data_IF_738349851264
#
_entry.id   IF_738349851264
#
_cell.length_a   1.000
_cell.length_b   1.000
_cell.length_c   1.000
_cell.angle_alpha   90.00
_cell.angle_beta   90.00
_cell.angle_gamma   90.00
#
_symmetry.space_group_name_H-M   'P 1'
#
loop_
_entity.id
_entity.type
_entity.pdbx_description
1 polymer ?
#
# COMPACT_ATOMS: atom_id res chain seq x y z
N UNK A 1 23.99 -45.13 59.90
CA UNK A 1 23.46 -44.81 57.88
C UNK A 1 22.14 -44.82 57.86
N UNK A 2 21.41 -43.98 57.88
CA UNK A 2 19.99 -43.91 56.95
C UNK A 2 19.77 -42.67 56.58
N UNK A 3 19.76 -42.27 55.38
CA UNK A 3 19.38 -41.13 54.58
C UNK A 3 17.63 -40.81 54.57
N UNK A 4 17.56 -39.42 55.23
CA UNK A 4 15.85 -39.48 55.12
C UNK A 4 15.84 -38.60 54.04
N UNK A 5 14.56 -39.02 52.74
CA UNK A 5 14.13 -37.91 51.74
C UNK A 5 12.87 -36.87 52.51
N UNK A 6 13.35 -36.03 52.79
CA UNK A 6 12.03 -35.32 52.64
C UNK A 6 11.44 -35.04 51.12
N UNK A 7 9.91 -35.25 51.13
CA UNK A 7 9.15 -34.83 50.33
C UNK A 7 8.27 -33.95 50.28
N UNK A 8 9.03 -32.08 50.08
CA UNK A 8 8.16 -31.53 49.74
C UNK A 8 6.96 -30.95 48.93
N UNK A 9 5.58 -31.06 49.64
CA UNK A 9 4.82 -31.11 48.19
C UNK A 9 4.55 -29.48 48.31
N UNK A 10 4.86 -28.92 47.20
CA UNK A 10 4.67 -27.51 46.24
C UNK A 10 3.07 -27.80 45.57
N UNK A 11 2.02 -27.46 46.08
CA UNK A 11 0.89 -27.29 46.12
C UNK A 11 0.68 -25.80 45.43
N UNK A 12 0.83 -25.64 43.82
CA UNK A 12 0.93 -24.84 42.75
C UNK A 12 -0.68 -24.29 42.55
N UNK A 13 -1.10 -23.12 42.73
CA UNK A 13 -2.21 -22.65 42.48
C UNK A 13 -2.32 -22.41 40.70
N UNK A 14 -3.05 -22.98 40.07
CA UNK A 14 -3.16 -22.65 38.61
C UNK A 14 -4.63 -21.79 38.33
N UNK A 15 -3.74 -20.49 38.34
CA UNK A 15 -4.36 -19.30 38.05
C UNK A 15 -4.52 -19.32 36.20
N UNK A 16 -5.88 -20.26 36.07
CA UNK A 16 -5.95 -19.80 34.84
C UNK A 16 -7.02 -18.61 34.06
N UNK A 17 -5.99 -17.38 33.48
CA UNK A 17 -5.93 -16.69 32.92
C UNK A 17 -6.17 -17.04 31.33
N UNK A 18 -7.50 -16.86 30.89
CA UNK A 18 -7.98 -17.21 30.13
C UNK A 18 -7.46 -16.27 29.12
N UNK A 19 -5.86 -16.36 28.34
CA UNK A 19 -5.85 -16.47 27.04
C UNK A 19 -6.79 -16.14 26.12
N UNK A 20 -7.42 -15.31 25.42
CA UNK A 20 -7.85 -15.09 24.13
C UNK A 20 -7.40 -15.67 22.81
N UNK A 21 -7.54 -17.30 22.56
CA UNK A 21 -6.47 -17.47 21.31
C UNK A 21 -7.39 -16.72 20.08
N UNK A 22 -6.35 -15.51 19.90
CA UNK A 22 -7.19 -15.02 18.67
C UNK A 22 -6.59 -16.22 17.64
N UNK A 23 -7.31 -16.73 17.09
CA UNK A 23 -6.71 -17.42 15.71
C UNK A 23 -6.42 -16.63 14.48
N UNK A 24 -5.12 -16.34 14.55
CA UNK A 24 -4.76 -15.91 13.33
C UNK A 24 -4.54 -17.03 11.94
N UNK A 25 -5.11 -16.34 11.27
CA UNK A 25 -5.29 -17.33 9.90
C UNK A 25 -4.10 -17.10 9.03
N UNK A 26 -3.09 -17.97 9.33
CA UNK A 26 -1.69 -18.07 8.24
C UNK A 26 -2.05 -18.51 7.03
N UNK A 27 -1.82 -17.40 6.31
CA UNK A 27 -2.16 -17.75 4.31
C UNK A 27 -0.75 -18.67 4.82
N UNK A 28 -1.28 -19.83 4.52
CA UNK A 28 0.29 -21.05 4.30
C UNK A 28 0.61 -21.02 2.95
N UNK A 29 1.67 -20.53 2.30
CA UNK A 29 1.93 -20.41 1.14
C UNK A 29 2.98 -22.12 0.88
N UNK A 30 1.87 -22.53 -0.13
CA UNK A 30 2.22 -23.89 0.09
C UNK A 30 2.74 -24.05 -1.62
N UNK A 31 3.95 -23.63 -2.18
CA UNK A 31 4.27 -24.02 -3.75
C UNK A 31 3.03 -23.28 -4.52
N UNK A 32 3.04 -22.40 -4.95
CA UNK A 32 2.20 -22.26 -6.61
C UNK A 32 1.05 -21.12 -6.62
N UNK A 33 -0.09 -21.19 -6.20
CA UNK A 33 -0.91 -19.86 -5.74
C UNK A 33 -1.51 -19.68 -4.48
N UNK A 34 -1.62 -18.78 -3.81
CA UNK A 34 -2.12 -18.62 -2.38
C UNK A 34 -3.64 -19.39 -2.64
N UNK A 35 -4.47 -19.91 -1.61
CA UNK A 35 -5.41 -20.33 -1.81
C UNK A 35 -6.43 -18.83 -1.25
N UNK A 36 -7.32 -18.22 -2.07
CA UNK A 36 -8.42 -17.44 -1.44
C UNK A 36 -9.44 -17.56 -0.34
N UNK A 37 -9.62 -16.59 0.31
CA UNK A 37 -10.10 -16.95 1.43
C UNK A 37 -11.33 -16.70 0.81
N UNK A 38 -12.99 -17.93 1.48
CA UNK A 38 -14.16 -17.85 0.80
C UNK A 38 -14.74 -16.82 1.70
N UNK A 39 -15.56 -16.11 1.02
CA UNK A 39 -15.99 -15.06 2.08
C UNK A 39 -17.22 -14.46 1.63
N UNK A 40 -18.68 -14.31 2.22
CA UNK A 40 -19.73 -13.95 1.61
C UNK A 40 -19.76 -12.15 2.15
N UNK A 41 -19.98 -11.45 1.34
CA UNK A 41 -20.56 -9.76 1.37
C UNK A 41 -22.49 -10.29 1.40
N UNK A 42 -22.72 -10.06 2.40
CA UNK A 42 -24.23 -9.67 2.21
C UNK A 42 -25.11 -8.34 1.53
N UNK A 43 -26.21 -8.10 1.81
CA UNK A 43 -26.67 -6.81 1.42
C UNK A 43 -26.89 -6.05 2.58
N UNK A 44 -26.59 -4.62 2.31
CA UNK A 44 -26.12 -3.66 2.86
C UNK A 44 -27.86 -2.91 3.75
N UNK A 45 -27.94 -2.61 4.85
CA UNK A 45 -28.94 -2.72 5.30
C UNK A 45 -29.18 -0.61 5.28
N UNK A 46 -30.57 -0.49 4.57
CA UNK A 46 -30.01 1.03 4.84
C UNK A 46 -31.14 1.61 5.36
N UNK A 47 -30.88 2.58 6.73
CA UNK A 47 -31.58 2.91 7.43
C UNK A 47 -31.57 4.90 7.00
N UNK A 48 -30.63 5.45 6.28
CA UNK A 48 -30.44 6.17 6.33
C UNK A 48 -31.24 7.37 4.90
N UNK A 49 -32.47 5.81 4.31
CA UNK A 49 -32.87 6.21 3.04
C UNK A 49 -32.28 6.84 1.54
N UNK A 50 -30.94 6.20 1.79
CA UNK A 50 -30.24 6.12 0.51
C UNK A 50 -29.76 5.72 -0.18
N UNK A 51 -30.65 4.88 -1.23
CA UNK A 51 -30.36 3.35 -1.83
C UNK A 51 -29.23 3.51 -3.05
N UNK A 52 -29.48 5.01 -4.07
CA UNK A 52 -27.80 4.95 -3.95
C UNK A 52 -26.56 4.97 -3.51
N UNK A 53 -26.15 5.35 -2.41
CA UNK A 53 -25.77 5.19 -1.74
C UNK A 53 -24.98 3.69 -0.83
N UNK A 54 -26.34 3.60 -0.43
CA UNK A 54 -26.32 1.55 -0.68
C UNK A 54 -25.91 0.77 -1.80
N UNK A 55 -26.07 0.75 -3.08
CA UNK A 55 -25.80 0.32 -4.11
C UNK A 55 -24.34 0.45 -4.13
N UNK A 56 -23.87 1.98 -4.29
CA UNK A 56 -22.37 2.18 -4.53
C UNK A 56 -22.03 1.46 -3.16
N UNK A 57 -22.22 1.78 -2.08
CA UNK A 57 -21.26 0.88 -0.77
C UNK A 57 -21.06 -0.65 -1.38
N UNK A 58 -21.93 -1.51 -1.49
CA UNK A 58 -22.07 -2.94 -1.84
C UNK A 58 -20.76 -2.94 -3.40
N UNK A 59 -20.94 -2.39 -4.01
CA UNK A 59 -20.03 -2.51 -5.08
C UNK A 59 -19.07 -1.55 -5.24
N UNK A 60 -18.70 -1.03 -4.25
CA UNK A 60 -17.39 -0.71 -3.56
C UNK A 60 -16.68 -1.97 -2.93
N UNK A 61 -17.33 -2.30 -1.98
CA UNK A 61 -16.82 -2.88 -0.88
C UNK A 61 -16.72 -4.35 -1.88
N UNK A 62 -17.31 -4.70 -2.71
CA UNK A 62 -17.11 -6.44 -3.56
C UNK A 62 -16.06 -6.04 -4.24
N UNK A 63 -15.74 -4.66 -4.63
CA UNK A 63 -14.80 -4.14 -5.64
C UNK A 63 -13.04 -4.30 -5.03
N UNK A 64 -13.61 -3.96 -4.22
CA UNK A 64 -11.88 -3.78 -3.12
C UNK A 64 -11.55 -4.94 -2.77
N UNK A 65 -12.36 -5.81 -2.13
CA UNK A 65 -12.02 -7.30 -1.69
C UNK A 65 -11.81 -8.01 -2.22
N UNK A 66 -12.25 -8.16 -3.79
CA UNK A 66 -11.92 -8.91 -5.07
C UNK A 66 -10.17 -7.95 -5.40
N UNK A 67 -10.01 -6.79 -5.56
CA UNK A 67 -9.19 -6.40 -5.69
C UNK A 67 -7.96 -6.71 -5.02
N UNK A 68 -8.17 -6.97 -3.60
CA UNK A 68 -6.91 -6.91 -2.56
C UNK A 68 -5.98 -8.66 -3.15
N UNK A 69 -6.83 -9.25 -4.19
CA UNK A 69 -6.39 -10.92 -4.26
C UNK A 69 -6.59 -11.81 -2.94
N UNK A 70 -6.80 -11.55 -1.85
CA UNK A 70 -7.00 -11.91 -0.53
C UNK A 70 -8.46 -12.65 -0.45
N UNK A 71 -9.29 -12.37 -0.94
CA UNK A 71 -10.12 -13.14 -0.77
C UNK A 71 -11.27 -13.97 -2.54
N UNK A 72 -11.77 -14.64 -2.38
CA UNK A 72 -12.97 -15.35 -3.14
C UNK A 72 -14.78 -14.89 -2.74
N UNK A 73 -14.82 -14.20 -3.01
CA UNK A 73 -16.47 -13.73 -2.74
C UNK A 73 -17.35 -14.44 -3.50
N UNK A 74 -18.27 -15.13 -2.61
CA UNK A 74 -19.36 -15.90 -2.97
C UNK A 74 -20.60 -14.69 -3.30
N UNK A 75 -22.00 -15.40 -4.42
CA UNK A 75 -22.93 -14.48 -4.43
C UNK A 75 -23.95 -15.02 -2.93
N UNK A 76 -24.43 -13.96 -2.10
CA UNK A 76 -25.39 -14.63 -1.27
C UNK A 76 -26.61 -15.33 -1.55
N UNK A 77 -27.26 -15.20 -3.08
CA UNK A 77 -27.97 -16.09 -3.50
C UNK A 77 -27.99 -17.35 -3.89
N UNK A 78 -26.71 -17.89 -3.61
CA UNK A 78 -26.39 -19.16 -4.04
C UNK A 78 -26.12 -19.98 -2.75
N UNK A 79 -25.83 -18.75 -1.71
CA UNK A 79 -25.85 -19.84 -0.64
C UNK A 79 -27.29 -19.77 0.67
N UNK A 80 -28.31 -19.85 -0.30
CA UNK A 80 -29.89 -19.71 0.02
C UNK A 80 -29.84 -19.47 1.70
N UNK A 81 -29.24 -18.34 1.82
CA UNK A 81 -28.93 -17.61 3.44
C UNK A 81 -30.31 -16.79 3.62
N UNK A 82 -30.90 -17.55 4.77
CA UNK A 82 -32.35 -16.89 5.09
C UNK A 82 -32.00 -15.46 6.44
N UNK A 83 -32.13 -14.37 5.92
CA UNK A 83 -31.75 -12.94 7.28
C UNK A 83 -32.48 -12.01 6.17
N UNK A 84 -32.94 -11.09 7.84
CA UNK A 84 -33.69 -10.02 7.19
C UNK A 84 -32.58 -8.83 7.18
N UNK A 85 -32.39 -8.67 5.61
CA UNK A 85 -31.19 -7.84 5.26
C UNK A 85 -31.29 -6.24 6.19
N UNK A 86 -32.41 -5.98 6.81
CA UNK A 86 -32.19 -4.73 7.64
C UNK A 86 -31.76 -4.92 9.49
N UNK A 87 -31.52 -6.45 9.62
CA UNK A 87 -30.80 -6.79 10.80
C UNK A 87 -29.71 -7.03 10.58
N UNK A 88 -29.25 -7.10 11.78
CA UNK A 88 -27.67 -8.18 11.79
C UNK A 88 -28.05 -9.33 11.69
N UNK A 89 -27.50 -10.15 10.71
CA UNK A 89 -27.82 -11.34 10.49
C UNK A 89 -28.04 -12.26 11.89
N UNK A 90 -28.48 -13.48 12.39
CA UNK A 90 -28.55 -14.05 13.04
C UNK A 90 -27.24 -15.13 12.87
N UNK A 91 -27.21 -15.90 14.63
CA UNK A 91 -25.71 -16.61 14.82
C UNK A 91 -25.95 -17.68 13.78
N UNK A 92 -27.05 -18.29 13.73
CA UNK A 92 -27.61 -19.40 12.68
C UNK A 92 -27.48 -19.42 11.10
N UNK A 93 -27.77 -17.98 10.76
CA UNK A 93 -27.37 -17.84 9.49
C UNK A 93 -26.11 -17.45 9.00
N UNK A 94 -25.10 -17.08 10.09
CA UNK A 94 -23.70 -16.65 9.75
C UNK A 94 -23.00 -18.62 9.89
N UNK A 95 -23.10 -19.43 10.74
CA UNK A 95 -22.96 -20.36 10.49
C UNK A 95 -23.74 -21.24 9.49
N UNK A 96 -24.49 -21.20 8.97
CA UNK A 96 -25.16 -22.09 7.80
C UNK A 96 -23.96 -21.05 6.69
N UNK A 97 -23.69 -20.31 6.39
CA UNK A 97 -22.48 -19.98 5.41
C UNK A 97 -21.31 -20.52 5.54
N UNK A 98 -20.89 -21.25 7.20
CA UNK A 98 -19.56 -22.02 7.39
C UNK A 98 -20.27 -23.18 6.58
N UNK A 99 -21.46 -23.97 6.57
CA UNK A 99 -21.64 -25.08 5.41
C UNK A 99 -21.12 -25.35 4.72
N UNK A 100 -21.55 -23.94 3.75
CA UNK A 100 -20.93 -23.82 2.29
C UNK A 100 -19.43 -23.89 1.98
N UNK A 101 -18.85 -23.49 3.34
CA UNK A 101 -17.19 -23.44 2.83
C UNK A 101 -16.73 -22.05 2.90
N UNK A 102 -17.84 -21.29 3.24
CA UNK A 102 -17.13 -20.16 3.88
C UNK A 102 -17.02 -19.87 5.13
N UNK A 103 -15.32 -18.84 4.68
CA UNK A 103 -14.78 -18.61 6.29
C UNK A 103 -14.91 -17.30 6.51
N UNK A 104 -15.81 -16.58 6.28
CA UNK A 104 -16.38 -15.43 6.99
C UNK A 104 -17.80 -14.93 6.21
N UNK A 105 -17.99 -14.01 6.71
CA UNK A 105 -19.69 -13.08 6.17
C UNK A 105 -19.49 -11.56 7.08
N UNK A 106 -19.66 -10.94 6.10
CA UNK A 106 -19.65 -9.27 6.14
C UNK A 106 -20.85 -8.74 5.97
N UNK A 107 -21.67 -8.18 6.84
CA UNK A 107 -22.53 -7.49 7.09
C UNK A 107 -22.29 -5.76 7.52
N UNK A 108 -23.00 -4.67 6.63
CA UNK A 108 -23.20 -3.76 6.72
C UNK A 108 -24.60 -3.46 7.03
N UNK A 109 -24.50 -2.01 7.89
CA UNK A 109 -25.78 -0.56 7.74
C UNK A 109 -25.23 0.37 7.12
N UNK A 110 -26.17 1.32 6.71
CA UNK A 110 -25.53 2.59 6.51
C UNK A 110 -27.14 3.18 7.53
N UNK A 111 -26.50 4.21 8.15
CA UNK A 111 -27.69 4.98 8.97
C UNK A 111 -27.46 6.80 8.88
N UNK A 112 -28.31 7.16 9.78
CA UNK A 112 -27.52 8.76 10.24
C UNK A 112 -27.37 9.01 11.76
N UNK A 113 -26.29 9.53 12.03
CA UNK A 113 -26.41 10.41 13.38
C UNK A 113 -25.69 11.49 13.50
N UNK A 114 -27.44 12.11 13.66
CA UNK A 114 -27.12 13.76 13.48
C UNK A 114 -27.11 14.04 11.83
N UNK A 115 -26.56 15.28 11.69
CA UNK A 115 -25.77 15.33 10.73
C UNK A 115 -25.07 14.36 9.60
N UNK A 116 -24.47 13.23 9.86
CA UNK A 116 -23.35 12.40 9.67
C UNK A 116 -23.79 11.75 9.16
N UNK A 117 -23.45 10.61 7.59
CA UNK A 117 -24.03 9.45 7.45
C UNK A 117 -22.83 8.29 8.29
N UNK A 118 -23.37 7.24 9.09
CA UNK A 118 -22.31 5.96 9.90
C UNK A 118 -22.94 5.05 8.52
N UNK A 119 -21.44 4.17 8.39
CA UNK A 119 -21.40 3.16 7.68
C UNK A 119 -20.83 2.06 9.11
N UNK A 120 -22.00 1.30 9.79
CA UNK A 120 -21.41 0.22 10.71
C UNK A 120 -21.52 -0.81 9.85
N UNK A 121 -20.04 -1.13 10.35
CA UNK A 121 -19.31 -2.94 9.43
C UNK A 121 -19.37 -3.87 10.74
N UNK A 122 -19.63 -4.52 10.07
CA UNK A 122 -19.74 -6.18 11.54
C UNK A 122 -18.80 -7.54 10.28
N UNK A 123 -17.97 -8.16 10.76
CA UNK A 123 -17.23 -9.05 10.43
C UNK A 123 -17.62 -10.22 11.30
N UNK A 124 -18.10 -11.71 10.87
CA UNK A 124 -18.58 -12.53 11.44
C UNK A 124 -17.35 -14.28 10.93
N UNK A 125 -16.66 -14.68 11.87
CA UNK A 125 -16.54 -16.26 11.56
C UNK A 125 -17.62 -16.69 11.36
N UNK A 126 -17.12 -17.86 10.02
CA UNK A 126 -18.44 -18.62 9.54
C UNK A 126 -18.86 -20.02 10.44
N UNK A 127 -17.40 -19.91 11.09
CA UNK A 127 -17.34 -21.39 11.68
C UNK A 127 -17.82 -21.27 13.19
N UNK A 128 -18.25 -20.41 13.27
CA UNK A 128 -18.39 -20.15 14.93
C UNK A 128 -19.64 -19.19 15.25
N UNK A 129 -19.92 -18.76 14.10
CA UNK A 129 -20.84 -17.64 14.07
C UNK A 129 -20.55 -16.39 15.07
N UNK A 130 -19.35 -16.13 15.53
CA UNK A 130 -19.02 -15.26 16.73
C UNK A 130 -18.41 -14.07 15.61
N UNK A 131 -18.67 -12.45 16.24
CA UNK A 131 -18.48 -11.21 15.43
C UNK A 131 -16.75 -11.43 15.89
N UNK A 132 -15.91 -10.84 14.49
CA UNK A 132 -14.97 -10.99 14.68
C UNK A 132 -14.30 -9.26 14.50
N UNK A 133 -14.89 -8.85 14.30
CA UNK A 133 -14.82 -7.48 14.29
C UNK A 133 -16.33 -6.66 13.94
N UNK A 134 -16.12 -5.57 14.54
CA UNK A 134 -17.69 -4.37 15.03
C UNK A 134 -16.83 -2.80 14.99
N UNK A 135 -16.91 -2.13 14.10
CA UNK A 135 -16.77 -0.59 13.51
C UNK A 135 -17.60 0.04 12.91
N UNK A 136 -17.86 1.40 13.37
CA UNK A 136 -18.74 2.43 12.67
C UNK A 136 -17.65 3.67 12.14
N UNK A 137 -18.03 3.81 10.71
CA UNK A 137 -17.08 4.53 9.85
C UNK A 137 -17.81 5.49 10.02
N UNK A 138 -17.26 7.22 9.80
CA UNK A 138 -18.22 8.21 10.34
C UNK A 138 -17.98 9.06 9.09
N UNK A 139 -18.58 10.21 8.32
CA UNK A 139 -18.83 11.15 6.95
C UNK A 139 -19.94 11.68 6.72
N UNK A 140 -19.81 11.69 4.95
CA UNK A 140 -20.95 12.68 4.81
C UNK A 140 -21.09 11.95 3.42
N UNK A 141 -22.04 12.55 2.27
CA UNK A 141 -21.94 12.24 0.80
C UNK A 141 -20.20 12.44 0.22
N UNK A 142 -19.40 13.21 0.03
CA UNK A 142 -18.41 13.33 -0.22
C UNK A 142 -17.16 12.31 0.22
N UNK A 143 -17.16 12.31 1.13
CA UNK A 143 -16.16 10.96 2.37
C UNK A 143 -17.28 9.65 2.13
N UNK A 144 -17.69 9.51 1.46
CA UNK A 144 -18.66 7.90 1.91
C UNK A 144 -17.91 6.84 1.17
N UNK A 145 -17.39 7.01 0.04
CA UNK A 145 -16.22 6.21 -0.58
C UNK A 145 -15.14 5.85 0.20
N UNK A 146 -14.98 6.82 0.79
CA UNK A 146 -13.46 6.70 2.00
C UNK A 146 -13.89 5.79 3.01
N UNK A 147 -15.36 5.83 3.67
CA UNK A 147 -15.79 4.89 4.59
C UNK A 147 -15.83 3.53 3.97
N UNK A 148 -16.30 3.07 2.80
CA UNK A 148 -15.98 2.07 2.60
C UNK A 148 -14.72 0.98 2.34
N UNK A 149 -14.05 1.96 1.70
CA UNK A 149 -12.94 1.71 1.55
C UNK A 149 -12.44 1.49 3.06
N UNK A 150 -12.14 2.11 3.61
CA UNK A 150 -11.66 1.90 5.49
C UNK A 150 -12.41 0.51 5.75
N UNK A 151 -13.62 0.32 5.56
CA UNK A 151 -14.48 -0.96 5.73
C UNK A 151 -14.01 -2.30 4.99
N UNK A 152 -13.24 -2.04 4.05
CA UNK A 152 -12.71 -3.07 2.97
C UNK A 152 -10.91 -3.74 3.87
N UNK A 153 -10.58 -1.97 4.22
CA UNK A 153 -9.27 -2.34 4.44
C UNK A 153 -9.29 -2.93 6.24
N UNK A 154 -10.44 -3.01 6.66
CA UNK A 154 -10.72 -3.77 8.52
C UNK A 154 -11.02 -5.07 7.90
N UNK A 155 -11.40 -5.34 6.69
CA UNK A 155 -11.84 -7.05 7.06
C UNK A 155 -10.55 -7.55 6.52
N UNK A 156 -9.38 -6.60 5.18
CA UNK A 156 -8.09 -7.28 5.02
C UNK A 156 -7.45 -7.84 6.34
N UNK A 157 -7.42 -6.45 7.14
CA UNK A 157 -6.44 -6.34 8.66
C UNK A 157 -7.04 -7.43 9.52
N UNK A 158 -7.91 -7.60 9.64
CA UNK A 158 -8.67 -8.85 10.53
C UNK A 158 -8.70 -10.48 10.18
N UNK A 159 -8.01 -10.38 8.30
CA UNK A 159 -8.02 -11.84 7.80
C UNK A 159 -6.22 -11.99 8.04
N UNK A 160 -5.83 -11.03 7.70
CA UNK A 160 -4.24 -11.39 7.17
C UNK A 160 -3.41 -10.43 8.15
N UNK A 161 -3.64 -10.04 9.42
CA UNK A 161 -2.39 -8.96 10.19
C UNK A 161 -2.57 -7.77 9.30
N UNK A 162 -2.48 -7.45 8.21
CA UNK A 162 -1.59 -6.29 7.93
C UNK A 162 -3.03 -5.72 7.19
N UNK A 163 -2.56 -4.21 7.56
CA UNK A 163 -3.53 -3.39 6.96
C UNK A 163 -3.34 -3.60 5.32
N UNK A 164 -4.48 -3.36 5.00
CA UNK A 164 -5.50 -3.13 3.50
C UNK A 164 -5.20 -2.25 2.98
N UNK A 165 -5.14 -1.67 1.59
CA UNK A 165 -4.97 -0.43 0.79
C UNK A 165 -6.04 -0.04 -0.28
N UNK A 166 -7.07 -0.31 0.44
CA UNK A 166 -8.40 0.31 -0.04
C UNK A 166 -8.77 1.94 -0.04
N UNK A 167 -8.23 2.42 1.01
CA UNK A 167 -7.88 3.35 1.68
C UNK A 167 -6.85 4.35 1.07
N UNK A 168 -6.08 3.88 0.16
CA UNK A 168 -4.88 4.74 -0.25
C UNK A 168 -5.30 5.49 -1.52
N UNK A 169 -4.12 6.09 -1.99
CA UNK A 169 -4.21 7.22 -3.68
C UNK A 169 -3.49 6.87 -4.19
N UNK A 170 -3.48 6.93 -5.30
CA UNK A 170 -2.48 7.29 -6.67
C UNK A 170 -2.58 8.16 -7.18
N UNK A 171 -0.99 8.77 -7.07
CA UNK A 171 -0.70 10.21 -8.15
C UNK A 171 -0.16 9.66 -8.73
N UNK A 172 -0.36 10.00 -10.16
CA UNK A 172 -0.27 10.06 -11.82
C UNK A 172 -0.35 11.41 -12.53
N UNK A 173 0.63 11.14 -13.74
CA UNK A 173 0.75 12.14 -14.90
C UNK A 173 -0.25 11.94 -15.84
N UNK A 174 -1.26 13.05 -16.23
CA UNK A 174 -2.26 12.87 -17.51
C UNK A 174 -2.24 14.29 -18.52
N UNK A 175 -1.89 13.74 -19.43
CA UNK A 175 -2.01 15.38 -20.49
C UNK A 175 -3.75 15.23 -21.28
N UNK A 176 -4.69 15.03 -20.43
CA UNK A 176 -5.98 15.15 -20.59
C UNK A 176 -6.16 16.50 -20.76
N UNK A 177 -5.57 17.39 -20.23
CA UNK A 177 -5.86 18.62 -20.05
C UNK A 177 -5.10 19.58 -21.31
N UNK A 178 -4.63 19.13 -21.73
CA UNK A 178 -3.08 19.17 -22.78
C UNK A 178 -1.94 19.31 -22.54
N UNK A 179 -1.56 20.07 -21.44
CA UNK A 179 -0.09 20.02 -20.47
C UNK A 179 -0.12 18.22 -19.95
N UNK A 180 1.18 17.86 -19.37
CA UNK A 180 1.11 16.47 -18.49
C UNK A 180 1.03 17.15 -17.09
N UNK A 181 0.45 17.16 -16.15
CA UNK A 181 0.13 17.51 -14.89
C UNK A 181 -0.14 16.62 -14.13
N UNK A 182 0.06 16.73 -12.65
CA UNK A 182 -0.17 15.70 -11.66
C UNK A 182 -1.73 15.38 -11.30
N UNK A 183 -2.38 14.36 -10.97
CA UNK A 183 -3.16 14.13 -10.68
C UNK A 183 -3.58 13.25 -9.41
N UNK A 184 -4.14 13.06 -8.77
CA UNK A 184 -4.49 11.95 -7.78
C UNK A 184 -5.86 11.62 -8.00
N UNK A 185 -5.96 10.49 -7.69
CA UNK A 185 -7.45 9.27 -7.42
C UNK A 185 -7.13 8.42 -6.53
N UNK A 186 -8.46 7.99 -6.26
CA UNK A 186 -8.79 6.82 -5.70
C UNK A 186 -8.19 5.78 -5.86
N UNK A 187 -7.61 4.71 -4.88
CA UNK A 187 -6.76 3.20 -5.39
C UNK A 187 -7.77 2.56 -6.55
N UNK A 188 -9.25 2.74 -6.33
CA UNK A 188 -10.04 2.24 -7.64
C UNK A 188 -10.06 2.34 -8.73
N UNK A 189 -9.44 4.44 -9.05
CA UNK A 189 -9.66 4.67 -10.18
C UNK A 189 -10.37 5.85 -10.38
N UNK A 190 -11.16 5.78 -8.90
CA UNK A 190 -12.01 7.14 -8.80
C UNK A 190 -11.94 8.25 -8.31
N UNK A 191 -12.62 9.43 -8.92
CA UNK A 191 -12.47 10.63 -7.98
C UNK A 191 -10.83 11.21 -8.91
N UNK A 192 -10.36 11.19 -10.30
CA UNK A 192 -9.21 11.97 -10.58
C UNK A 192 -9.67 13.04 -10.46
N UNK A 193 -8.29 13.90 -9.64
CA UNK A 193 -8.57 15.22 -9.30
C UNK A 193 -7.28 15.63 -10.03
N UNK A 194 -7.22 16.57 -10.79
CA UNK A 194 -5.92 17.19 -11.23
C UNK A 194 -5.55 18.04 -9.93
N UNK A 195 -4.32 18.55 -9.89
CA UNK A 195 -3.41 19.10 -8.36
C UNK A 195 -2.48 19.69 -8.68
N UNK A 196 -1.83 19.87 -9.82
CA UNK A 196 -1.07 20.52 -10.62
C UNK A 196 -1.63 21.63 -11.48
N UNK A 197 -0.99 22.77 -11.60
CA UNK A 197 -1.29 24.06 -12.66
C UNK A 197 -0.12 24.44 -13.08
N UNK A 198 0.85 24.03 -13.52
CA UNK A 198 2.46 24.46 -14.04
C UNK A 198 2.49 24.47 -14.85
N UNK A 199 1.56 24.29 -15.97
CA UNK A 199 0.92 24.61 -17.87
C UNK A 199 2.58 24.34 -18.76
N UNK A 200 3.01 22.96 -17.92
CA UNK A 200 4.31 22.23 -18.53
C UNK A 200 4.02 20.78 -18.02
N UNK A 201 5.43 20.35 -18.47
CA UNK A 201 5.70 18.79 -18.45
C UNK A 201 5.58 19.18 -17.10
N UNK A 202 5.07 17.96 -16.15
CA UNK A 202 4.94 17.13 -14.62
C UNK A 202 5.30 15.72 -15.19
N UNK A 203 6.32 15.55 -14.17
CA UNK A 203 6.41 13.96 -14.15
C UNK A 203 7.21 13.78 -12.87
N UNK A 204 7.39 11.90 -12.57
CA UNK A 204 8.02 11.59 -11.42
C UNK A 204 7.21 11.88 -10.03
N UNK A 205 5.92 12.04 -9.91
CA UNK A 205 5.57 12.26 -8.55
C UNK A 205 6.31 11.07 -7.47
N UNK A 206 6.06 11.27 -6.47
CA UNK A 206 6.99 10.54 -5.10
C UNK A 206 5.92 10.97 -3.92
N UNK A 207 5.24 10.28 -3.36
CA UNK A 207 4.45 10.27 -1.98
C UNK A 207 5.55 10.77 -0.83
N UNK A 208 5.34 11.91 -0.13
CA UNK A 208 5.83 11.77 1.39
C UNK A 208 4.95 10.34 2.36
N UNK A 209 5.77 9.75 3.44
CA UNK A 209 5.44 8.93 4.01
C UNK A 209 4.30 9.13 4.86
N UNK A 210 3.75 10.07 5.27
CA UNK A 210 2.63 10.83 5.47
C UNK A 210 1.28 11.01 4.59
N UNK A 211 1.39 10.80 3.51
CA UNK A 211 0.69 10.75 2.83
C UNK A 211 0.38 12.47 2.47
N UNK A 212 1.06 13.57 2.58
CA UNK A 212 -0.10 14.86 2.92
C UNK A 212 1.31 15.87 1.70
N UNK A 213 1.92 15.25 1.30
CA UNK A 213 2.91 15.74 0.20
C UNK A 213 3.30 15.23 -1.06
N UNK A 214 3.43 16.06 -2.06
CA UNK A 214 3.63 15.10 -3.25
C UNK A 214 5.26 16.18 -3.73
N UNK A 215 6.52 14.89 -4.05
CA UNK A 215 7.42 15.74 -4.80
C UNK A 215 7.13 15.25 -5.91
N UNK A 216 7.85 16.17 -7.16
CA UNK A 216 7.79 15.61 -8.39
C UNK A 216 8.67 16.70 -9.00
N UNK A 217 8.70 16.44 -10.69
CA UNK A 217 10.05 16.80 -11.45
C UNK A 217 8.85 18.47 -11.81
N UNK A 218 9.07 19.32 -12.51
CA UNK A 218 8.21 20.13 -13.21
C UNK A 218 9.49 20.87 -14.20
N UNK A 219 9.07 21.19 -15.18
CA UNK A 219 9.61 22.09 -16.51
C UNK A 219 9.44 23.06 -16.38
N UNK A 220 8.38 24.15 -15.07
CA UNK A 220 7.84 25.11 -15.18
C UNK A 220 8.88 26.55 -15.39
N UNK A 221 9.70 26.33 -14.91
CA UNK A 221 11.14 27.52 -14.72
C UNK A 221 12.04 27.34 -15.95
N UNK A 222 11.39 26.23 -17.12
CA UNK A 222 12.44 26.05 -17.98
C UNK A 222 13.14 25.02 -18.39
N UNK A 223 13.79 24.30 -16.96
CA UNK A 223 14.39 23.00 -16.51
C UNK A 223 13.59 21.86 -15.73
N UNK A 224 14.20 20.82 -15.87
CA UNK A 224 13.47 19.81 -15.02
C UNK A 224 14.11 20.27 -13.68
N UNK A 225 13.14 20.81 -12.89
CA UNK A 225 13.87 21.28 -11.39
C UNK A 225 12.75 20.38 -10.46
N UNK A 226 13.14 20.15 -9.01
CA UNK A 226 11.85 19.28 -7.87
C UNK A 226 11.45 20.41 -7.33
N UNK A 227 10.14 20.04 -7.13
CA UNK A 227 9.09 20.67 -6.16
C UNK A 227 8.49 19.74 -5.16
N UNK A 228 7.76 20.21 -4.65
CA UNK A 228 6.90 19.61 -3.50
C UNK A 228 5.68 20.57 -3.65
N UNK A 229 4.60 20.24 -3.28
CA UNK A 229 3.15 20.01 -2.97
C UNK A 229 2.09 19.96 -1.89
N UNK A 230 2.29 20.44 -1.00
CA UNK A 230 1.65 19.72 0.05
C UNK A 230 -0.18 20.49 -0.14
N UNK A 231 -0.59 19.10 -0.11
CA UNK A 231 -2.28 18.25 -0.60
C UNK A 231 -3.27 19.20 0.14
N UNK A 232 -3.29 19.64 1.43
CA UNK A 232 -4.17 19.83 2.42
C UNK A 232 -4.18 21.74 2.26
N UNK A 233 -2.79 22.46 1.96
CA UNK A 233 -2.85 23.74 2.40
C UNK A 233 -2.73 24.13 0.64
N UNK A 234 -2.41 23.32 -0.38
CA UNK A 234 -1.81 23.69 -1.84
C UNK A 234 -0.64 24.68 -2.00
N UNK A 235 -0.09 24.64 -0.99
CA UNK A 235 1.69 24.90 -0.53
C UNK A 235 2.47 24.40 -1.73
N UNK A 236 2.99 25.34 -2.31
CA UNK A 236 4.36 24.56 -3.56
C UNK A 236 5.83 25.43 -2.93
N UNK A 237 6.66 24.52 -3.05
CA UNK A 237 7.98 24.98 -2.71
C UNK A 237 8.61 23.99 -4.03
N UNK A 238 10.03 25.09 -4.55
CA UNK A 238 11.22 24.50 -4.92
C UNK A 238 12.48 23.97 -3.98
N UNK A 239 12.80 22.26 -4.48
CA UNK A 239 12.93 21.67 -3.48
C UNK A 239 14.71 21.60 -4.54
N UNK A 240 14.91 21.27 -5.51
CA UNK A 240 15.83 21.66 -6.19
C UNK A 240 15.84 21.99 -7.90
N UNK A 241 16.85 22.81 -8.10
CA UNK A 241 16.98 23.31 -9.20
C UNK A 241 18.34 24.03 -9.85
N UNK A 242 18.61 24.82 -10.55
CA UNK A 242 19.02 25.09 -11.25
C UNK A 242 19.91 24.29 -13.15
N UNK A 243 20.64 24.35 -13.70
CA UNK A 243 21.70 24.20 -14.61
C UNK A 243 21.23 22.58 -14.45
N UNK A 244 20.86 21.61 -15.30
CA UNK A 244 20.84 20.09 -15.49
C UNK A 244 19.65 19.79 -14.91
N UNK A 245 19.98 18.56 -14.79
CA UNK A 245 18.99 17.04 -14.44
C UNK A 245 18.72 17.55 -13.24
N UNK A 246 17.58 17.70 -12.33
CA UNK A 246 16.69 17.48 -11.03
C UNK A 246 15.61 16.45 -11.36
N UNK A 247 15.49 15.20 -10.73
CA UNK A 247 14.94 14.13 -11.56
C UNK A 247 14.67 13.15 -10.56
N UNK A 248 13.66 12.39 -10.48
CA UNK A 248 13.40 11.05 -9.93
C UNK A 248 13.33 11.16 -8.31
N UNK A 249 12.74 12.18 -7.35
CA UNK A 249 12.72 12.20 -6.60
C UNK A 249 12.12 10.93 -5.49
N UNK A 250 12.80 10.89 -4.65
CA UNK A 250 12.01 9.66 -3.72
C UNK A 250 12.26 10.04 -1.70
N UNK A 251 11.52 9.66 -1.25
CA UNK A 251 11.51 9.77 0.01
C UNK A 251 12.21 8.74 0.98
N UNK A 252 12.49 9.22 2.13
CA UNK A 252 12.87 8.51 3.24
C UNK A 252 11.87 8.07 3.72
N UNK A 253 11.82 6.51 4.29
CA UNK A 253 10.58 6.01 5.00
C UNK A 253 10.03 6.94 6.67
N UNK A 254 11.28 7.79 7.06
CA UNK A 254 10.55 8.43 7.97
C UNK A 254 10.23 10.53 7.50
N UNK A 255 10.18 10.61 6.25
CA UNK A 255 9.77 11.60 6.01
C UNK A 255 10.96 12.52 5.86
N UNK A 256 11.86 12.29 6.26
CA UNK A 256 13.06 13.67 6.75
C UNK A 256 13.94 13.91 5.33
N UNK A 257 13.87 13.20 4.78
CA UNK A 257 14.96 13.35 3.51
C UNK A 257 14.75 12.44 2.49
N UNK A 258 14.89 13.33 1.42
CA UNK A 258 14.80 13.12 -0.04
C UNK A 258 15.89 12.68 -0.73
N UNK A 259 15.89 11.91 -1.44
CA UNK A 259 17.22 11.00 -2.76
C UNK A 259 16.44 11.11 -3.93
N UNK A 260 17.62 11.95 -4.71
CA UNK A 260 17.17 12.43 -6.41
C UNK A 260 18.59 12.24 -6.77
N UNK A 261 18.16 12.14 -8.47
CA UNK A 261 19.13 12.15 -9.61
C UNK A 261 19.52 13.57 -9.87
N UNK A 262 20.54 14.26 -9.42
CA UNK A 262 21.38 15.77 -9.61
C UNK A 262 22.65 15.81 -10.86
N UNK A 263 22.28 16.20 -11.99
CA UNK A 263 23.69 16.23 -12.82
C UNK A 263 24.51 17.38 -12.42
N UNK A 264 24.76 17.91 -11.34
CA UNK A 264 25.51 19.29 -10.51
C UNK A 264 27.00 18.75 -11.16
N UNK A 265 27.56 17.30 -10.96
CA UNK A 265 28.97 17.13 -10.77
C UNK A 265 29.19 16.81 -12.42
N UNK A 266 28.16 16.84 -13.81
CA UNK A 266 28.17 16.79 -14.98
C UNK A 266 27.47 15.39 -15.76
N UNK A 267 27.88 13.90 -14.93
CA UNK A 267 26.79 13.13 -14.98
C UNK A 267 25.69 13.25 -14.12
N UNK A 268 24.43 12.65 -13.91
CA UNK A 268 23.54 12.08 -13.41
C UNK A 268 23.90 11.75 -11.71
N UNK A 269 23.52 11.87 -10.75
CA UNK A 269 24.04 11.28 -9.88
C UNK A 269 23.53 10.97 -8.32
N UNK A 270 23.20 9.78 -8.10
CA UNK A 270 22.14 10.06 -6.53
C UNK A 270 22.72 11.38 -5.00
N UNK A 271 21.52 12.23 -4.72
CA UNK A 271 21.81 13.02 -3.93
C UNK A 271 21.20 13.04 -2.98
N UNK A 272 21.22 13.20 -1.75
CA UNK A 272 20.58 13.49 -0.55
C UNK A 272 19.78 14.52 0.06
N UNK A 273 18.76 15.04 0.24
CA UNK A 273 18.92 16.55 1.24
C UNK A 273 17.38 16.75 1.99
N UNK A 274 17.65 17.52 2.52
CA UNK A 274 16.04 17.26 3.56
C UNK A 274 15.27 17.99 2.88
N UNK A 275 13.47 18.06 3.30
CA UNK A 275 12.58 18.26 2.63
C UNK A 275 12.88 19.89 1.84
N UNK A 276 13.44 20.33 2.33
CA UNK A 276 13.39 22.01 1.73
C UNK A 276 14.83 21.75 1.10
N UNK A 277 15.61 20.93 0.51
CA UNK A 277 16.90 20.93 -0.40
C UNK A 277 18.08 21.26 0.34
N UNK A 278 18.21 21.33 1.35
CA UNK A 278 19.36 21.59 2.30
C UNK A 278 20.02 20.55 3.02
N UNK A 279 21.46 20.64 3.20
CA UNK A 279 21.87 19.42 3.60
C UNK A 279 22.19 18.39 2.18
N UNK A 280 22.82 18.91 1.27
CA UNK A 280 23.27 18.39 -0.33
C UNK A 280 23.97 17.58 0.16
N UNK A 281 23.93 15.97 0.26
CA UNK A 281 24.93 15.06 -0.10
C UNK A 281 24.83 13.61 -1.19
N UNK A 282 26.33 14.07 -1.78
CA UNK A 282 26.49 13.16 -2.74
C UNK A 282 26.61 11.83 -2.49
N UNK A 283 25.93 10.77 -3.03
CA UNK A 283 26.37 9.80 -2.68
C UNK A 283 26.83 8.47 -3.44
N UNK A 284 26.90 9.27 -4.87
CA UNK A 284 26.84 7.99 -5.97
C UNK A 284 28.47 9.31 -6.75
N UNK A 285 29.17 8.28 -7.07
CA UNK A 285 30.47 8.70 -7.92
C UNK A 285 30.88 8.56 -8.78
N UNK A 286 31.18 8.83 -10.21
CA UNK A 286 31.68 8.37 -11.56
C UNK A 286 31.28 8.88 -12.97
N UNK A 287 31.47 7.95 -14.21
CA UNK A 287 31.39 9.18 -15.36
C UNK A 287 30.14 8.30 -15.84
N UNK A 288 29.25 7.49 -15.16
CA UNK A 288 27.96 6.84 -15.76
C UNK A 288 26.76 7.26 -14.99
N UNK A 289 25.26 7.93 -15.16
CA UNK A 289 24.27 8.23 -15.22
C UNK A 289 23.58 7.25 -13.83
N UNK A 290 23.20 7.61 -12.68
CA UNK A 290 22.75 6.91 -11.26
C UNK A 290 21.58 7.83 -11.48
N UNK A 291 20.59 7.18 -11.67
CA UNK A 291 19.08 7.83 -11.36
C UNK A 291 18.39 6.17 -10.48
N UNK A 292 17.11 7.38 -10.96
CA UNK A 292 15.76 6.55 -9.56
C UNK A 292 15.68 6.16 -8.83
N UNK A 293 16.64 6.36 -8.21
CA UNK A 293 16.72 6.21 -6.19
C UNK A 293 15.44 5.53 -5.44
N UNK A 294 15.51 4.80 -4.71
CA UNK A 294 14.23 4.10 -4.03
C UNK A 294 14.97 3.52 -3.01
N UNK A 295 14.23 4.50 -1.43
CA UNK A 295 14.70 4.00 -0.55
C UNK A 295 14.37 2.35 0.21
N UNK A 296 15.28 1.32 1.05
CA UNK A 296 14.28 0.62 1.87
C UNK A 296 13.25 0.89 2.82
N UNK A 297 12.87 0.12 3.24
CA UNK A 297 11.58 0.50 4.22
C UNK A 297 11.93 1.26 5.37
N UNK A 298 13.25 0.05 5.72
CA UNK A 298 13.85 0.33 7.01
C UNK A 298 15.00 1.49 6.97
N UNK A 299 15.13 2.27 6.21
CA UNK A 299 15.76 3.64 5.65
C UNK A 299 17.33 3.19 5.45
N UNK A 300 17.76 2.30 5.91
CA UNK A 300 19.49 1.63 5.49
C UNK A 300 19.75 1.71 4.42
N UNK A 301 19.01 1.85 3.29
CA UNK A 301 19.28 1.18 2.07
C UNK A 301 18.60 2.02 0.55
N UNK A 302 19.51 2.06 -0.28
CA UNK A 302 19.03 3.00 -1.28
C UNK A 302 19.44 1.61 -2.90
N UNK A 303 17.84 1.68 -3.56
CA UNK A 303 18.59 1.10 -4.71
C UNK A 303 17.89 1.78 -5.76
N UNK A 304 18.91 1.76 -6.50
CA UNK A 304 18.91 3.04 -7.63
C UNK A 304 19.21 2.11 -9.24
N UNK A 305 19.51 2.77 -10.34
CA UNK A 305 19.68 2.65 -11.56
C UNK A 305 21.33 2.76 -12.09
N UNK A 306 22.07 2.34 -12.34
CA UNK A 306 22.80 2.31 -12.48
C UNK A 306 23.93 1.93 -13.71
N UNK A 307 24.08 2.91 -15.06
CA UNK A 307 24.65 2.67 -15.89
C UNK A 307 26.46 2.16 -15.86
N UNK A 308 27.23 1.89 -14.57
CA UNK A 308 28.41 1.16 -14.53
C UNK A 308 28.70 0.14 -14.86
N UNK A 309 27.78 -0.61 -15.21
CA UNK A 309 28.03 -2.04 -15.86
C UNK A 309 27.77 -1.92 -17.29
N UNK A 310 27.90 -0.96 -18.24
CA UNK A 310 27.84 -0.14 -19.44
C UNK A 310 26.69 -0.63 -20.05
N UNK A 311 25.50 -1.00 -19.25
CA UNK A 311 24.13 -0.78 -19.17
C UNK A 311 23.30 -0.86 -18.47
N UNK A 312 22.13 -0.20 -18.09
CA UNK A 312 21.89 0.10 -16.96
C UNK A 312 21.32 -1.37 -16.32
N UNK A 313 21.79 -1.04 -14.89
CA UNK A 313 21.71 -2.06 -14.10
C UNK A 313 20.58 -1.59 -12.75
N UNK A 314 20.27 -2.56 -11.49
CA UNK A 314 19.67 -2.37 -10.26
C UNK A 314 21.36 -2.50 -9.72
N UNK A 315 21.53 -1.42 -8.12
CA UNK A 315 21.77 -1.39 -7.40
C UNK A 315 21.44 -1.23 -6.27
N UNK A 316 22.31 -1.46 -4.80
CA UNK A 316 22.47 -1.49 -3.58
C UNK A 316 22.67 -0.22 -3.54
N UNK A 317 22.91 -0.05 -2.16
CA UNK A 317 24.11 0.92 -1.40
C UNK A 317 23.17 1.30 -0.11
N UNK A 318 24.16 1.48 0.72
CA UNK A 318 23.64 2.18 1.76
C UNK A 318 23.69 3.43 1.99
N UNK A 319 22.63 4.07 2.95
CA UNK A 319 22.16 5.41 2.78
C UNK A 319 23.09 6.66 2.88
N UNK A 320 24.79 5.85 3.65
CA UNK A 320 25.53 7.19 3.43
C UNK A 320 26.71 6.85 1.93
N UNK A 321 26.08 6.21 1.20
CA UNK A 321 26.84 5.89 -0.44
C UNK A 321 27.81 4.63 0.24
N UNK A 322 28.07 4.01 0.56
CA UNK A 322 29.17 3.23 0.95
C UNK A 322 28.36 1.41 0.51
N UNK A 323 29.06 0.94 0.42
CA UNK A 323 28.53 -0.45 0.08
C UNK A 323 27.84 -1.16 -1.33
N UNK A 324 28.00 0.09 -2.66
CA UNK A 324 27.82 -0.27 -3.78
C UNK A 324 27.73 -1.63 -4.32
N UNK A 325 26.72 -2.42 -4.29
CA UNK A 325 26.72 -3.29 -5.13
C UNK A 325 25.06 -3.97 -6.21
N UNK A 326 25.79 -4.52 -7.57
CA UNK A 326 24.92 -4.82 -8.51
C UNK A 326 23.72 -5.90 -7.80
N UNK A 327 22.48 -5.89 -8.28
CA UNK A 327 21.88 -7.24 -8.04
C UNK A 327 20.92 -7.67 -8.91
N UNK A 328 21.23 -7.33 -10.24
CA UNK A 328 20.42 -8.09 -11.54
C UNK A 328 21.90 -8.25 -12.13
N UNK A 329 21.49 -9.26 -12.67
CA UNK A 329 22.37 -10.11 -13.83
C UNK A 329 21.80 -10.79 -14.89
N UNK A 330 20.49 -10.91 -14.68
CA UNK A 330 19.54 -11.46 -15.72
C UNK A 330 18.74 -10.22 -16.62
N UNK A 331 18.13 -10.22 -17.91
CA UNK A 331 17.83 -9.09 -18.47
C UNK A 331 18.99 -7.87 -19.18
N UNK A 332 19.09 -8.13 -20.46
CA UNK A 332 19.31 -6.84 -20.92
C UNK A 332 19.53 -5.10 -20.79
N UNK A 333 18.77 -4.89 -19.93
CA UNK A 333 18.48 -3.27 -19.47
C UNK A 333 17.52 -3.61 -18.13
N UNK A 334 17.66 -3.27 -17.09
CA UNK A 334 16.68 -2.80 -15.76
C UNK A 334 17.26 -1.60 -15.15
N UNK A 335 15.63 -1.26 -14.76
CA UNK A 335 15.51 0.15 -14.58
C UNK A 335 14.48 0.67 -13.72
N UNK A 336 14.38 1.65 -12.80
CA UNK A 336 13.11 2.03 -11.81
C UNK A 336 13.17 1.15 -10.71
N UNK A 337 13.92 0.84 -10.06
CA UNK A 337 13.92 0.40 -9.18
C UNK A 337 12.82 0.66 -7.92
N UNK A 338 11.76 -0.23 -7.52
CA UNK A 338 10.70 -0.02 -6.58
C UNK A 338 11.05 -0.86 -4.96
N UNK A 339 11.20 -0.76 -3.73
CA UNK A 339 11.63 -1.48 -2.52
C UNK A 339 9.81 -2.25 -2.71
N UNK A 340 9.98 -2.80 -2.03
CA UNK A 340 8.48 -3.93 -1.31
C UNK A 340 8.47 -3.22 0.11
N UNK A 341 6.97 -2.80 0.34
CA UNK A 341 6.66 -2.17 2.02
C UNK A 341 7.22 -3.04 2.83
N UNK A 342 7.53 -4.80 2.15
CA UNK A 342 7.91 -5.44 3.31
C UNK A 342 9.74 -5.48 3.68
N UNK A 343 10.26 -4.96 2.57
CA UNK A 343 11.75 -4.93 2.32
C UNK A 343 12.10 -5.98 1.59
N UNK A 344 11.42 -7.08 1.66
CA UNK A 344 11.55 -8.54 0.94
C UNK A 344 11.58 -8.63 -0.65
N UNK A 345 11.19 -7.96 -1.61
CA UNK A 345 11.35 -7.14 -2.74
C UNK A 345 11.69 -6.53 -3.31
N UNK A 346 12.01 -6.18 -4.75
CA UNK A 346 12.71 -5.10 -5.31
C UNK A 346 11.55 -5.13 -6.40
N UNK A 347 10.80 -4.30 -7.21
CA UNK A 347 10.38 -4.77 -8.37
C UNK A 347 11.03 -3.15 -9.27
N UNK A 348 10.73 -3.45 -10.52
CA UNK A 348 11.54 -3.11 -11.61
C UNK A 348 11.38 -3.23 -12.97
N UNK A 349 11.89 -2.51 -14.09
CA UNK A 349 11.45 -2.29 -14.80
C UNK A 349 12.67 -3.37 -15.73
N UNK A 350 11.99 -4.33 -16.41
CA UNK A 350 13.67 -5.00 -17.01
C UNK A 350 13.22 -5.31 -18.56
N UNK A 351 14.30 -5.60 -19.58
CA UNK A 351 13.73 -5.88 -20.91
C UNK A 351 14.78 -7.50 -20.97
N UNK A 352 13.71 -8.49 -21.08
CA UNK A 352 13.71 -9.83 -21.39
C UNK A 352 13.25 -10.00 -22.69
N UNK A 353 13.65 -10.66 -23.86
CA UNK A 353 13.87 -11.62 -25.32
C UNK A 353 13.03 -10.11 -25.77
N UNK A 354 13.60 -8.68 -25.71
CA UNK A 354 13.07 -7.75 -26.34
C UNK A 354 11.95 -7.12 -25.87
N UNK A 355 11.62 -7.43 -25.01
CA UNK A 355 10.46 -6.70 -24.41
C UNK A 355 10.33 -5.96 -22.90
N UNK A 356 9.92 -5.18 -22.75
CA UNK A 356 10.07 -4.68 -21.24
C UNK A 356 8.77 -5.03 -20.84
N UNK A 357 9.37 -5.30 -19.51
CA UNK A 357 8.33 -6.23 -18.31
C UNK A 357 8.74 -5.74 -16.69
N UNK A 358 7.97 -5.63 -16.41
CA UNK A 358 7.77 -5.73 -14.78
C UNK A 358 8.80 -6.76 -14.23
N UNK A 359 9.25 -6.82 -13.47
CA UNK A 359 10.49 -8.13 -13.04
C UNK A 359 10.41 -7.71 -11.17
N UNK A 360 10.89 -8.80 -10.39
CA UNK A 360 11.01 -8.63 -9.03
C UNK A 360 12.33 -9.40 -8.78
N UNK A 361 12.60 -9.02 -7.95
CA UNK A 361 14.05 -9.78 -7.50
C UNK A 361 14.07 -9.28 -5.83
N UNK A 362 15.04 -10.52 -4.67
CA UNK A 362 14.90 -9.91 -3.85
C UNK A 362 16.10 -9.19 -3.63
N UNK A 363 16.25 -8.26 -2.76
CA UNK A 363 17.48 -7.58 -2.06
C UNK A 363 18.79 -8.23 -2.25
N UNK A 364 18.79 -9.46 -2.07
CA UNK A 364 20.04 -10.27 -1.99
C UNK A 364 20.70 -10.68 -3.52
N UNK A 365 19.48 -10.56 -4.79
CA UNK A 365 20.07 -10.47 -5.99
C UNK A 365 19.50 -11.98 -6.62
N UNK A 366 19.07 -12.61 -5.12
CA UNK A 366 18.40 -13.78 -5.49
C UNK A 366 16.62 -13.82 -6.56
N UNK A 367 15.76 -14.95 -6.61
CA UNK A 367 14.65 -15.31 -7.08
C UNK A 367 13.87 -13.80 -7.52
N UNK A 368 15.05 -13.78 -9.13
CA UNK A 368 14.17 -13.07 -10.13
C UNK A 368 12.98 -13.95 -11.25
N UNK A 369 11.89 -12.62 -11.17
CA UNK A 369 10.61 -13.19 -11.47
C UNK A 369 10.48 -12.19 -12.56
N UNK A 370 9.83 -12.36 -13.88
CA UNK A 370 9.16 -11.89 -14.59
C UNK A 370 7.39 -12.01 -15.14
#
# INVERSE_FOLDING_TARGET
MKKSIIILTAIGLLLLGGAAAHAQYYLGVISGEARKIPLVVLDISDDAGTPELRKLALEVLRADLRRSQIFELADPKELDLIYDAKTEPPRETVMRAGTFGMTGVVWAQLHRKGADLVLSGRLFDASTGLRMSSKDFFGNKDTFRRMVHAFADEIVLRFTGEKGMAGTRIAFVSDKTGDKELYVMDYDGANPLKISADRSLCMSPAWSPDGKTLAYVSYRDGNPDLFALDLDTGRRWKISGGEGLNISPAWSPNGKRLAAGLSKAGGVEIYTMDRLGQGLDRLTYGASDNVAPSWSPNGREIAFTSGRAGIPQIFIMNVDGSDVRRITFQGSYNSSPHWSPRGDRIVFVSLVNGLFKIATINPDGSDFRV
#
